data_IF_332479975758
#
_entry.id   IF_332479975758
#
_cell.length_a   1.000
_cell.length_b   1.000
_cell.length_c   1.000
_cell.angle_alpha   90.00
_cell.angle_beta   90.00
_cell.angle_gamma   90.00
#
_symmetry.space_group_name_H-M   'P 1'
#
loop_
_entity.id
_entity.type
_entity.pdbx_description
1 polymer ?
#
# COMPACT_ATOMS: atom_id res chain seq x y z
N UNK A 1 1.42 -40.37 16.64
CA UNK A 1 2.29 -39.34 15.17
C UNK A 1 1.87 -38.12 15.14
N UNK A 2 0.20 -37.85 14.97
CA UNK A 2 0.00 -36.41 14.94
C UNK A 2 0.75 -35.03 15.50
N UNK A 3 0.89 -35.46 16.53
CA UNK A 3 1.34 -34.40 17.30
C UNK A 3 2.20 -33.21 16.66
N UNK A 4 3.44 -34.46 15.90
CA UNK A 4 4.69 -33.82 15.61
C UNK A 4 4.25 -32.60 14.04
N UNK A 5 3.05 -32.94 13.45
CA UNK A 5 3.19 -32.53 12.34
C UNK A 5 2.42 -31.22 12.28
N UNK A 6 1.30 -30.89 13.53
CA UNK A 6 0.52 -29.77 13.68
C UNK A 6 1.42 -28.65 14.49
N UNK A 7 2.51 -29.10 15.54
CA UNK A 7 3.84 -28.24 16.26
C UNK A 7 4.69 -27.63 14.67
N UNK A 8 4.85 -28.45 13.73
CA UNK A 8 5.83 -27.90 12.93
C UNK A 8 4.74 -26.92 11.50
N UNK A 9 3.07 -27.31 11.83
CA UNK A 9 2.43 -26.19 10.92
C UNK A 9 2.56 -25.31 11.36
N UNK A 10 2.28 -25.11 12.84
CA UNK A 10 2.26 -23.48 13.60
C UNK A 10 3.57 -22.93 13.66
N UNK A 11 4.63 -23.82 13.61
CA UNK A 11 5.94 -23.22 14.18
C UNK A 11 6.18 -22.54 12.77
N UNK A 12 6.04 -23.38 11.63
CA UNK A 12 6.39 -22.38 9.90
C UNK A 12 5.06 -21.38 9.74
N UNK A 13 3.97 -21.13 10.80
CA UNK A 13 3.31 -20.00 10.63
C UNK A 13 3.33 -19.31 11.01
N UNK A 14 4.05 -19.38 12.66
CA UNK A 14 4.69 -18.31 13.05
C UNK A 14 6.00 -16.98 12.78
N UNK A 15 7.01 -18.54 12.13
CA UNK A 15 7.88 -18.12 11.41
C UNK A 15 7.35 -17.35 10.24
N UNK A 16 6.58 -17.60 9.21
CA UNK A 16 6.04 -16.75 8.22
C UNK A 16 5.96 -15.49 8.72
N UNK A 17 5.13 -15.43 9.85
CA UNK A 17 4.23 -14.08 10.00
C UNK A 17 5.62 -13.26 10.40
N UNK A 18 6.03 -13.67 11.19
CA UNK A 18 7.25 -13.49 12.04
C UNK A 18 8.45 -12.55 10.88
N UNK A 19 8.36 -13.22 9.58
CA UNK A 19 9.52 -12.80 8.39
C UNK A 19 9.16 -12.47 7.81
N UNK A 20 7.38 -11.96 7.82
CA UNK A 20 7.08 -10.96 6.62
C UNK A 20 6.58 -10.22 7.53
N UNK A 21 6.40 -9.76 8.50
CA UNK A 21 5.74 -8.56 9.09
C UNK A 21 6.64 -7.62 10.00
N UNK A 22 7.36 -8.38 10.88
CA UNK A 22 7.92 -7.88 11.77
C UNK A 22 9.97 -7.21 11.13
N UNK A 23 10.10 -8.31 10.20
CA UNK A 23 12.15 -8.15 9.69
C UNK A 23 11.96 -7.20 8.89
N UNK A 24 11.17 -7.06 7.80
CA UNK A 24 10.77 -6.02 6.74
C UNK A 24 10.66 -4.87 7.59
N UNK A 25 9.79 -4.77 8.59
CA UNK A 25 9.39 -3.25 8.88
C UNK A 25 10.31 -2.90 9.50
N UNK A 26 10.62 -3.42 10.68
CA UNK A 26 12.00 -3.02 11.63
C UNK A 26 13.38 -2.68 10.77
N UNK A 27 13.58 -3.39 9.38
CA UNK A 27 14.84 -2.74 7.91
C UNK A 27 14.44 -1.56 7.93
N UNK A 28 12.75 -1.54 7.67
CA UNK A 28 12.04 0.25 7.05
C UNK A 28 12.65 1.29 7.90
N UNK A 29 11.60 0.68 8.73
CA UNK A 29 11.86 1.74 10.05
C UNK A 29 12.99 2.17 10.42
N UNK A 30 14.23 1.15 10.57
CA UNK A 30 15.30 1.44 11.08
C UNK A 30 16.45 2.44 10.06
N UNK A 31 15.92 1.75 8.96
CA UNK A 31 16.37 3.18 7.35
C UNK A 31 15.51 4.34 7.94
N UNK A 32 13.94 4.31 7.60
CA UNK A 32 13.99 5.44 7.92
C UNK A 32 14.19 6.57 8.94
N UNK A 33 14.80 6.24 9.79
CA UNK A 33 15.11 6.54 11.39
C UNK A 33 16.74 7.22 10.97
N UNK A 34 17.37 6.18 10.31
CA UNK A 34 18.83 6.21 9.79
C UNK A 34 18.74 7.75 9.00
N UNK A 35 18.16 7.48 8.22
CA UNK A 35 17.85 8.51 6.59
C UNK A 35 17.60 9.56 7.42
N UNK A 36 17.03 9.96 8.40
CA UNK A 36 16.14 10.97 8.96
C UNK A 36 17.54 11.54 9.66
N UNK A 37 18.08 11.22 10.34
CA UNK A 37 19.64 11.32 11.04
C UNK A 37 20.71 12.34 10.64
N UNK A 38 20.72 11.26 8.91
CA UNK A 38 21.98 11.86 8.12
C UNK A 38 21.65 12.75 7.52
N UNK A 39 20.36 12.96 7.40
CA UNK A 39 19.82 14.53 6.65
C UNK A 39 20.22 15.30 7.11
N UNK A 40 20.24 15.74 8.70
CA UNK A 40 20.50 16.42 9.41
C UNK A 40 21.78 16.87 9.32
N UNK A 41 22.86 15.94 9.03
CA UNK A 41 24.09 16.46 9.22
C UNK A 41 24.59 16.52 7.80
N UNK A 42 23.95 15.92 6.61
CA UNK A 42 25.03 16.11 5.17
C UNK A 42 24.32 17.02 4.53
N UNK A 43 24.96 17.83 3.73
CA UNK A 43 24.20 18.40 2.55
C UNK A 43 23.56 18.14 1.36
N UNK A 44 22.42 17.75 0.63
CA UNK A 44 21.45 17.24 0.00
C UNK A 44 21.61 16.54 -1.30
N UNK A 45 23.42 17.26 -2.19
CA UNK A 45 23.62 17.08 -3.44
C UNK A 45 24.41 15.37 -2.87
N UNK A 46 25.29 15.26 -1.40
CA UNK A 46 26.13 14.03 -0.69
C UNK A 46 25.09 13.13 -0.62
N UNK A 47 23.84 13.83 0.32
CA UNK A 47 22.71 12.55 0.66
C UNK A 47 21.88 12.05 -0.48
N UNK A 48 21.74 12.29 -1.89
CA UNK A 48 21.47 11.91 -3.03
C UNK A 48 22.15 10.68 -3.56
N UNK A 49 23.63 10.84 -3.30
CA UNK A 49 24.62 9.94 -4.19
C UNK A 49 24.60 8.77 -3.07
N UNK A 50 24.70 9.15 -1.78
CA UNK A 50 24.44 7.98 -0.65
C UNK A 50 23.69 6.97 -0.78
N UNK A 51 22.64 7.64 -0.83
CA UNK A 51 21.00 7.24 -1.04
C UNK A 51 20.98 5.94 -1.73
N UNK A 52 21.49 6.56 -3.11
CA UNK A 52 21.31 5.49 -4.56
C UNK A 52 22.45 4.50 -4.00
N UNK A 53 23.86 4.70 -3.39
CA UNK A 53 24.76 3.99 -3.25
C UNK A 53 24.12 2.43 -1.99
N UNK A 54 23.93 3.35 -0.62
CA UNK A 54 23.29 2.97 0.18
C UNK A 54 22.21 2.53 0.17
N UNK A 55 20.86 2.60 -0.93
CA UNK A 55 19.79 2.22 -0.50
C UNK A 55 19.67 0.63 -1.72
N UNK A 56 20.35 0.79 -2.53
CA UNK A 56 20.44 -0.34 -3.24
C UNK A 56 21.67 -1.43 -2.63
N UNK A 57 22.17 -1.00 -2.08
CA UNK A 57 22.93 -2.09 -1.01
C UNK A 57 22.14 -2.86 0.36
N UNK A 58 21.52 -1.85 0.66
CA UNK A 58 20.42 -1.93 1.54
C UNK A 58 19.67 -2.98 1.38
N UNK A 59 19.00 -2.69 -0.14
CA UNK A 59 17.79 -3.85 -0.53
C UNK A 59 18.66 -5.36 -0.77
N UNK A 60 19.91 -5.44 -1.31
CA UNK A 60 20.49 -6.55 -1.09
C UNK A 60 20.94 -7.27 -0.33
N UNK A 61 20.92 -6.65 1.03
CA UNK A 61 20.98 -7.53 2.38
C UNK A 61 19.66 -7.52 2.88
N UNK A 62 18.50 -6.91 2.54
CA UNK A 62 17.36 -7.44 2.75
C UNK A 62 17.31 -8.99 2.19
N UNK A 63 17.23 -8.63 0.96
CA UNK A 63 17.57 -9.56 -0.36
C UNK A 63 17.93 -11.23 0.67
N UNK A 64 19.23 -11.23 0.79
CA UNK A 64 20.33 -12.13 1.05
C UNK A 64 20.10 -12.56 2.85
N UNK A 65 19.13 -11.39 3.43
CA UNK A 65 18.96 -11.83 4.93
C UNK A 65 17.11 -12.87 4.84
N UNK A 66 16.15 -12.59 3.69
CA UNK A 66 15.54 -13.08 3.94
C UNK A 66 15.69 -14.62 2.89
N UNK A 67 16.54 -14.76 2.19
CA UNK A 67 16.66 -15.55 1.76
C UNK A 67 17.03 -16.59 2.28
N UNK A 68 17.96 -16.33 3.20
CA UNK A 68 18.76 -17.12 4.57
C UNK A 68 17.71 -18.02 5.64
N UNK A 69 16.89 -16.84 5.69
CA UNK A 69 15.15 -16.97 6.67
C UNK A 69 14.65 -18.05 5.65
N UNK A 70 13.92 -18.26 4.73
CA UNK A 70 13.35 -18.54 4.24
C UNK A 70 14.23 -20.28 3.54
N UNK A 71 15.32 -20.24 3.35
CA UNK A 71 15.72 -21.32 3.43
C UNK A 71 15.81 -22.39 4.73
N UNK A 72 15.60 -21.84 5.78
CA UNK A 72 15.57 -22.61 7.01
C UNK A 72 14.14 -23.82 7.10
N UNK A 73 12.99 -22.98 6.09
CA UNK A 73 11.41 -23.47 5.74
C UNK A 73 10.87 -24.46 5.17
N UNK A 74 10.15 -25.78 4.87
CA UNK A 74 10.21 -26.84 4.40
C UNK A 74 10.04 -26.35 2.69
N UNK A 75 10.76 -26.67 2.14
CA UNK A 75 10.88 -26.70 0.33
C UNK A 75 9.25 -26.59 -0.52
N UNK A 76 8.30 -27.28 0.32
CA UNK A 76 6.74 -27.31 -0.25
C UNK A 76 6.70 -26.08 0.03
N UNK A 77 7.10 -24.97 1.20
CA UNK A 77 6.09 -23.59 1.55
C UNK A 77 7.15 -22.43 0.90
N UNK A 78 8.24 -22.74 0.36
CA UNK A 78 9.67 -21.58 0.02
C UNK A 78 8.95 -21.06 -1.81
N UNK A 79 8.10 -21.40 -2.25
CA UNK A 79 7.90 -20.36 -3.39
C UNK A 79 6.59 -19.30 -3.15
N UNK A 80 6.05 -20.04 -2.11
CA UNK A 80 5.10 -19.24 -1.42
C UNK A 80 5.47 -17.92 -0.27
N UNK A 81 6.31 -18.02 0.48
CA UNK A 81 7.78 -17.31 1.01
C UNK A 81 8.61 -16.31 -0.02
N UNK A 82 8.73 -16.85 -0.90
CA UNK A 82 9.49 -15.60 -1.81
C UNK A 82 8.60 -15.15 -2.64
N UNK A 83 7.24 -15.36 -2.86
CA UNK A 83 6.01 -14.66 -3.55
C UNK A 83 6.01 -12.97 -1.89
N UNK A 84 5.61 -14.12 -1.13
CA UNK A 84 5.21 -12.68 -0.01
C UNK A 84 6.37 -12.10 0.53
N UNK A 85 7.34 -12.45 -0.03
CA UNK A 85 9.00 -11.62 0.43
C UNK A 85 8.68 -10.11 -0.55
N UNK A 86 8.25 -10.08 -1.79
CA UNK A 86 8.33 -9.12 -2.46
C UNK A 86 6.70 -8.43 -2.23
N UNK A 87 5.87 -8.80 -1.55
CA UNK A 87 4.72 -8.42 -1.89
C UNK A 87 4.28 -7.93 -0.37
N UNK A 88 4.57 -8.96 0.61
CA UNK A 88 4.60 -8.18 2.10
C UNK A 88 5.22 -7.01 2.50
N UNK A 89 5.78 -6.64 2.34
CA UNK A 89 6.44 -5.08 2.97
C UNK A 89 5.50 -4.22 2.11
N UNK A 90 5.00 -4.29 0.74
CA UNK A 90 4.07 -3.33 0.34
C UNK A 90 3.10 -3.22 0.94
N UNK A 91 2.53 -4.54 0.89
CA UNK A 91 0.97 -4.78 1.62
C UNK A 91 0.97 -4.41 2.91
N UNK A 92 1.99 -4.55 3.48
CA UNK A 92 1.63 -4.17 5.44
C UNK A 92 2.18 -2.21 5.12
N UNK A 93 2.90 -1.85 4.46
CA UNK A 93 2.45 0.03 4.29
C UNK A 93 1.70 0.28 3.42
N UNK A 94 1.17 -0.61 2.90
CA UNK A 94 -0.59 0.38 2.12
C UNK A 94 -1.16 -0.17 3.10
N UNK A 95 -1.07 -1.28 3.84
CA UNK A 95 -2.34 -1.26 4.89
C UNK A 95 -2.12 -0.04 6.27
N UNK A 96 -0.88 -0.05 6.89
CA UNK A 96 -0.79 1.02 7.57
C UNK A 96 -1.19 2.50 7.51
N UNK A 97 -0.25 2.58 5.79
CA UNK A 97 -1.02 4.37 5.63
C UNK A 97 -2.28 4.31 5.13
N UNK A 98 -2.95 3.05 4.82
CA UNK A 98 -4.31 3.28 4.29
C UNK A 98 -5.47 3.24 5.67
N UNK A 99 -5.53 2.42 6.17
CA UNK A 99 -6.19 1.79 7.02
C UNK A 99 -5.63 2.59 8.43
N UNK A 100 -4.82 3.08 8.50
CA UNK A 100 -4.59 3.86 10.06
C UNK A 100 -4.99 5.18 9.82
N UNK A 101 -5.17 5.84 8.40
CA UNK A 101 -5.49 7.07 9.23
C UNK A 101 -7.23 7.02 8.38
N UNK A 102 -7.77 6.10 7.82
CA UNK A 102 -9.08 5.93 7.58
C UNK A 102 -9.60 5.49 8.91
N UNK A 103 -9.23 4.23 9.93
CA UNK A 103 -9.96 4.34 11.32
C UNK A 103 -9.25 5.71 11.78
N UNK A 104 -8.47 6.21 11.99
CA UNK A 104 -8.34 7.58 12.76
C UNK A 104 -9.29 8.55 12.03
N UNK A 105 -9.89 8.59 10.68
CA UNK A 105 -10.93 9.31 10.56
C UNK A 105 -12.43 9.18 10.94
N UNK A 106 -12.26 7.31 10.44
CA UNK A 106 -13.69 6.93 11.48
C UNK A 106 -14.00 7.90 12.43
N UNK A 107 -12.77 7.12 13.70
CA UNK A 107 -13.28 7.23 15.17
C UNK A 107 -13.35 8.53 15.20
N UNK A 108 -12.75 10.13 14.51
CA UNK A 108 -12.57 11.27 14.85
C UNK A 108 -14.14 11.92 14.55
N UNK A 109 -14.97 11.20 13.56
CA UNK A 109 -16.24 11.83 13.01
C UNK A 109 -16.88 11.35 14.06
N UNK A 110 -16.77 10.66 15.04
CA UNK A 110 -17.78 10.21 15.86
C UNK A 110 -17.19 11.71 17.40
N UNK A 111 -16.05 12.24 16.74
CA UNK A 111 -15.78 13.70 17.97
C UNK A 111 -15.96 14.51 17.58
N UNK A 112 -16.20 15.33 18.77
CA UNK A 112 -16.11 16.79 18.53
C UNK A 112 -14.99 17.30 17.45
N UNK A 113 -15.20 18.79 17.26
CA UNK A 113 -13.63 19.59 16.27
C UNK A 113 -12.74 19.75 16.75
N UNK A 114 -12.60 19.54 18.24
CA UNK A 114 -11.07 19.59 18.95
C UNK A 114 -10.84 18.04 19.00
N UNK A 115 -11.72 17.13 18.59
CA UNK A 115 -11.44 15.50 19.35
C UNK A 115 -11.71 15.07 20.62
N UNK A 116 -11.35 16.00 21.34
CA UNK A 116 -11.79 15.51 23.01
C UNK A 116 -12.93 14.98 23.08
N UNK A 117 -14.22 15.65 22.40
CA UNK A 117 -15.87 15.07 23.33
C UNK A 117 -16.04 14.14 22.37
N UNK A 118 -16.62 13.01 22.51
CA UNK A 118 -17.62 12.18 22.06
C UNK A 118 -18.87 13.15 21.41
N UNK A 119 -18.93 12.81 20.57
CA UNK A 119 -20.81 13.51 20.23
C UNK A 119 -21.34 12.46 18.90
N UNK A 120 -20.97 11.23 19.20
CA UNK A 120 -21.38 10.36 18.72
C UNK A 120 -21.98 10.68 17.18
N UNK A 121 -23.32 10.49 16.50
CA UNK A 121 -23.85 10.55 15.31
C UNK A 121 -24.10 12.08 14.82
N UNK A 122 -24.07 13.14 16.03
CA UNK A 122 -24.33 14.45 15.70
C UNK A 122 -23.83 15.00 14.25
N UNK A 123 -22.63 14.91 14.38
CA UNK A 123 -22.01 15.11 13.08
C UNK A 123 -22.40 14.80 11.56
N UNK A 124 -22.60 13.45 11.82
CA UNK A 124 -23.73 12.84 10.61
C UNK A 124 -24.71 13.74 10.11
N UNK A 125 -25.78 13.93 11.71
CA UNK A 125 -27.05 14.56 11.16
C UNK A 125 -26.73 16.03 11.04
N UNK A 126 -25.79 16.62 10.89
CA UNK A 126 -25.53 18.06 10.83
C UNK A 126 -25.34 17.79 9.20
N UNK A 127 -24.66 16.74 9.11
CA UNK A 127 -23.76 16.80 7.24
C UNK A 127 -25.20 16.49 6.25
N UNK A 128 -25.82 15.87 6.78
CA UNK A 128 -27.14 15.45 5.95
C UNK A 128 -28.09 16.84 6.08
N UNK A 129 -28.42 17.51 6.85
CA UNK A 129 -29.12 18.26 7.59
C UNK A 129 -28.73 19.96 7.29
N UNK A 130 -27.57 20.29 7.22
CA UNK A 130 -26.69 21.34 6.75
C UNK A 130 -26.71 21.66 5.12
N UNK A 131 -27.45 22.66 4.98
CA UNK A 131 -27.36 22.94 3.27
C UNK A 131 -26.31 23.44 2.44
N UNK A 132 -25.15 23.83 3.14
CA UNK A 132 -24.11 24.10 2.40
C UNK A 132 -23.22 22.40 2.36
N UNK A 133 -23.01 21.88 3.05
CA UNK A 133 -23.07 20.71 3.01
C UNK A 133 -23.75 19.70 2.05
N UNK A 134 -25.05 19.29 1.83
CA UNK A 134 -26.85 19.28 1.25
C UNK A 134 -26.14 19.72 -0.64
N UNK A 135 -25.59 20.73 -0.50
CA UNK A 135 -25.37 21.33 -1.59
C UNK A 135 -24.29 20.85 -2.15
N UNK A 136 -22.52 20.97 -1.50
CA UNK A 136 -21.70 20.25 -1.69
C UNK A 136 -21.38 19.02 -1.97
N UNK A 137 -22.42 17.85 -1.40
CA UNK A 137 -22.72 16.78 -1.45
C UNK A 137 -23.19 16.64 -3.05
N UNK A 138 -24.45 17.37 -3.47
CA UNK A 138 -25.02 16.58 -4.71
C UNK A 138 -23.91 17.42 -5.51
N UNK A 139 -23.63 17.98 -5.51
CA UNK A 139 -22.23 19.07 -6.74
C UNK A 139 -21.29 17.92 -6.48
N UNK A 140 -20.70 17.64 -5.70
CA UNK A 140 -19.79 16.30 -5.67
C UNK A 140 -19.94 15.18 -6.85
N UNK A 141 -21.52 14.72 -6.37
CA UNK A 141 -22.25 13.52 -7.06
C UNK A 141 -22.60 13.87 -8.65
N UNK A 142 -22.82 15.05 -9.14
CA UNK A 142 -23.20 15.47 -10.42
C UNK A 142 -21.63 15.29 -11.23
N UNK A 143 -20.75 15.89 -10.44
CA UNK A 143 -19.42 16.24 -11.23
C UNK A 143 -18.50 14.43 -10.91
N UNK A 144 -18.94 13.88 -10.45
CA UNK A 144 -18.52 12.57 -10.13
C UNK A 144 -19.07 11.91 -11.44
N UNK A 145 -20.03 11.81 -11.45
CA UNK A 145 -21.25 10.92 -12.57
C UNK A 145 -20.99 11.61 -13.84
N UNK A 146 -21.02 13.31 -14.13
CA UNK A 146 -20.60 13.66 -15.46
C UNK A 146 -19.24 13.43 -15.98
N UNK A 147 -18.52 14.21 -15.25
CA UNK A 147 -17.00 14.12 -15.86
C UNK A 147 -16.68 12.32 -15.54
N UNK A 148 -16.81 11.54 -14.94
CA UNK A 148 -16.11 9.94 -15.12
C UNK A 148 -17.15 9.44 -16.31
N UNK A 149 -18.35 9.31 -16.08
CA UNK A 149 -19.09 8.72 -17.52
C UNK A 149 -18.43 9.45 -19.09
N UNK A 150 -18.22 10.71 -19.07
CA UNK A 150 -17.72 11.45 -19.87
C UNK A 150 -16.17 11.04 -20.90
N UNK A 151 -15.31 11.54 -19.08
CA UNK A 151 -13.96 10.50 -19.59
C UNK A 151 -13.96 8.91 -20.26
N UNK A 152 -15.04 8.18 -19.38
CA UNK A 152 -15.17 6.89 -19.82
C UNK A 152 -15.49 6.77 -21.13
N UNK A 153 -16.58 7.50 -21.33
CA UNK A 153 -16.93 7.32 -23.36
C UNK A 153 -15.82 7.91 -24.26
N UNK A 154 -15.09 9.00 -23.99
CA UNK A 154 -14.23 9.49 -24.88
C UNK A 154 -12.78 8.32 -24.63
N UNK A 155 -12.43 7.88 -23.26
CA UNK A 155 -11.48 6.53 -23.35
C UNK A 155 -12.18 5.70 -24.35
N UNK A 156 -13.30 5.12 -24.49
CA UNK A 156 -14.00 4.06 -24.98
C UNK A 156 -13.80 4.33 -27.04
N UNK A 157 -14.45 5.89 -27.22
CA UNK A 157 -14.17 6.29 -28.46
C UNK A 157 -12.92 6.12 -28.82
N UNK A 158 -11.58 6.70 -28.03
CA UNK A 158 -10.14 6.68 -28.67
C UNK A 158 -9.65 4.78 -28.73
N UNK A 159 -9.90 4.25 -28.08
CA UNK A 159 -9.92 2.67 -27.76
C UNK A 159 -10.02 1.85 -29.46
N UNK A 160 -11.63 2.37 -29.50
CA UNK A 160 -11.93 1.65 -30.31
C UNK A 160 -11.53 2.04 -32.18
N UNK A 161 -11.50 3.46 -31.76
CA UNK A 161 -10.65 3.85 -33.20
C UNK A 161 -9.10 3.37 -33.17
N UNK A 162 -8.27 3.22 -32.21
CA UNK A 162 -7.22 2.81 -31.93
C UNK A 162 -7.13 1.54 -32.57
N UNK A 163 -7.86 0.43 -32.15
CA UNK A 163 -8.41 -0.95 -32.52
C UNK A 163 -8.53 -1.18 -34.15
N UNK A 164 -9.31 0.15 -34.91
CA UNK A 164 -9.43 -0.13 -35.92
C UNK A 164 -8.15 -0.18 -37.07
N UNK A 165 -7.49 1.38 -36.50
CA UNK A 165 -6.19 1.52 -36.98
C UNK A 165 -5.12 0.29 -36.91
N UNK A 166 -5.17 -0.25 -35.77
CA UNK A 166 -4.24 -1.31 -35.36
C UNK A 166 -4.96 -2.77 -36.83
N UNK A 167 -5.94 -2.93 -36.98
CA UNK A 167 -6.44 -4.07 -37.59
C UNK A 167 -6.02 -3.63 -39.13
N UNK A 168 -6.51 -2.15 -39.73
CA UNK A 168 -5.98 -1.71 -40.98
C UNK A 168 -4.71 -1.92 -41.03
N UNK A 169 -3.62 -1.82 -40.29
CA UNK A 169 -1.92 -2.08 -40.31
C UNK A 169 -1.60 -3.47 -40.58
N UNK A 170 -2.28 -4.13 -39.95
CA UNK A 170 -2.35 -5.65 -40.03
C UNK A 170 -2.62 -6.53 -41.51
N UNK A 171 -3.94 -5.53 -41.82
CA UNK A 171 -4.37 -6.53 -43.22
C UNK A 171 -3.19 -5.83 -44.32
N UNK A 172 -2.04 -4.26 -44.38
CA UNK A 172 -1.37 -3.96 -45.04
C UNK A 172 0.17 -4.70 -45.25
N UNK A 173 0.26 -5.38 -44.01
CA UNK A 173 1.33 -6.06 -44.06
C UNK A 173 1.38 -7.19 -44.27
N UNK A 174 0.59 -8.19 -44.80
CA UNK A 174 0.29 -9.35 -45.65
C UNK A 174 0.52 -8.95 -46.94
#
# INVERSE_FOLDING_TARGET
>A
MSVKSDSNRLLSFGVRIIAFSIFPLIWFLSQAILFREITNRIPRALLIFLAIGIGSTFIFILYAGMNKIISYAPKSYQEGLYGAMFVGPAMFLLGLFLFYPAIRTIYLSFRDKWGDNSVGLDNYVWAFSDKVMQVTIRNQFIWLIGVVTLVIMIGLIVAYVSDKLQKVKQYLNQ
#
